data_IF_522715973919
#
_entry.id   IF_522715973919
#
_cell.length_a   1.000
_cell.length_b   1.000
_cell.length_c   1.000
_cell.angle_alpha   90.00
_cell.angle_beta   90.00
_cell.angle_gamma   90.00
#
_symmetry.space_group_name_H-M   'P 1'
#
loop_
_entity.id
_entity.type
_entity.pdbx_description
1 polymer ?
#
# COMPACT_ATOMS: atom_id res chain seq x y z
N UNK A 1 -8.73 29.19 -11.22
CA UNK A 1 -8.64 27.66 -11.26
C UNK A 1 -8.95 27.14 -12.88
N UNK A 2 -7.97 25.88 -13.32
CA UNK A 2 -8.48 25.33 -14.46
C UNK A 2 -9.72 24.44 -13.96
N UNK A 3 -10.47 24.68 -14.93
CA UNK A 3 -11.79 23.82 -14.97
C UNK A 3 -11.48 22.12 -14.81
N UNK A 4 -12.40 21.71 -14.15
CA UNK A 4 -12.61 19.78 -14.11
C UNK A 4 -12.80 19.64 -15.64
N UNK A 5 -11.63 18.59 -15.98
CA UNK A 5 -11.91 17.98 -17.58
C UNK A 5 -13.21 17.28 -17.39
N UNK A 6 -13.00 16.15 -16.34
CA UNK A 6 -14.42 15.32 -15.85
C UNK A 6 -13.58 14.97 -14.54
N UNK A 7 -14.79 14.86 -13.29
CA UNK A 7 -14.83 13.66 -12.04
C UNK A 7 -14.46 12.41 -12.58
N UNK A 8 -14.30 11.45 -11.56
CA UNK A 8 -14.17 10.49 -11.62
C UNK A 8 -14.10 10.11 -9.79
N UNK A 9 -15.10 9.57 -9.27
CA UNK A 9 -15.23 9.55 -7.77
C UNK A 9 -14.92 7.73 -7.45
N UNK A 10 -14.52 7.94 -6.15
CA UNK A 10 -13.94 6.70 -5.97
C UNK A 10 -15.10 5.42 -5.12
N UNK A 11 -15.52 4.47 -5.03
CA UNK A 11 -17.17 3.82 -5.14
C UNK A 11 -17.54 3.73 -3.70
N UNK A 12 -16.48 4.34 -2.15
CA UNK A 12 -16.87 4.64 -0.93
C UNK A 12 -16.53 3.33 -0.80
N UNK A 13 -16.17 2.13 -0.79
CA UNK A 13 -15.73 0.87 -0.12
C UNK A 13 -14.72 0.81 1.40
N UNK A 14 -14.69 1.90 1.54
CA UNK A 14 -13.84 2.56 2.99
C UNK A 14 -12.43 3.15 2.25
N UNK A 15 -11.80 3.96 3.61
CA UNK A 15 -10.38 4.76 3.28
C UNK A 15 -9.45 3.82 2.53
N UNK A 16 -9.16 2.73 2.79
CA UNK A 16 -8.10 2.02 2.59
C UNK A 16 -8.80 1.90 1.00
N UNK A 17 -9.79 1.43 0.78
CA UNK A 17 -10.02 0.63 -0.56
C UNK A 17 -9.98 1.45 -2.02
N UNK A 18 -10.73 2.68 -1.24
CA UNK A 18 -11.09 3.98 -1.82
C UNK A 18 -9.83 5.17 -2.42
N UNK A 19 -8.32 4.28 -1.63
CA UNK A 19 -7.36 5.04 -1.58
C UNK A 19 -6.80 4.41 -2.45
N UNK A 20 -6.71 3.06 -2.63
CA UNK A 20 -5.84 2.38 -3.64
C UNK A 20 -6.80 2.46 -5.17
N UNK A 21 -8.41 2.65 -5.11
CA UNK A 21 -8.98 2.43 -6.53
C UNK A 21 -8.30 4.14 -7.04
N UNK A 22 -8.03 5.04 -6.09
CA UNK A 22 -7.54 6.21 -6.39
C UNK A 22 -6.41 6.38 -6.90
N UNK A 23 -5.32 5.54 -6.42
CA UNK A 23 -3.86 5.48 -7.14
C UNK A 23 -3.65 4.62 -8.35
N UNK A 24 -5.37 2.96 -8.29
CA UNK A 24 -4.64 2.48 -9.44
C UNK A 24 -5.37 3.69 -10.58
N UNK A 25 -6.21 4.46 -10.81
CA UNK A 25 -6.48 5.60 -11.50
C UNK A 25 -5.74 6.24 -12.31
N UNK A 26 -5.03 6.99 -11.04
CA UNK A 26 -3.84 7.51 -11.27
C UNK A 26 -2.53 6.98 -11.59
N UNK A 27 -2.13 5.83 -11.60
CA UNK A 27 -1.54 4.95 -12.50
C UNK A 27 -2.28 4.67 -13.85
N UNK A 28 -3.59 4.43 -14.53
CA UNK A 28 -3.70 4.28 -16.05
C UNK A 28 -3.22 5.56 -16.48
N UNK A 29 -3.80 6.60 -15.86
CA UNK A 29 -3.43 8.13 -16.53
C UNK A 29 -1.93 8.60 -16.50
N UNK A 30 -1.56 8.17 -15.46
CA UNK A 30 -0.01 8.31 -16.13
C UNK A 30 0.60 7.08 -17.15
N UNK A 31 0.10 6.44 -17.38
CA UNK A 31 0.39 5.81 -19.07
C UNK A 31 0.37 6.40 -19.76
N UNK A 32 -1.08 6.49 -19.84
CA UNK A 32 -1.95 7.68 -20.99
C UNK A 32 -1.29 8.95 -21.01
N UNK A 33 -0.29 9.56 -20.62
CA UNK A 33 -0.01 10.54 -20.59
C UNK A 33 -0.28 11.38 -20.03
N UNK A 34 -1.74 11.48 -19.04
CA UNK A 34 -3.07 12.35 -18.97
C UNK A 34 -2.18 13.11 -17.27
N UNK A 35 -1.13 13.54 -17.34
CA UNK A 35 -0.48 13.80 -16.01
C UNK A 35 -1.15 15.68 -15.40
N UNK A 36 -2.24 16.12 -16.15
CA UNK A 36 -2.95 16.97 -15.85
C UNK A 36 -3.88 17.39 -14.65
N UNK A 37 -4.10 17.83 -14.10
CA UNK A 37 -5.21 17.64 -13.00
C UNK A 37 -4.82 17.56 -11.40
N UNK A 38 -6.21 17.13 -10.73
CA UNK A 38 -5.81 16.93 -9.27
C UNK A 38 -6.73 15.65 -8.69
N UNK A 39 -6.33 15.15 -7.11
CA UNK A 39 -6.74 14.46 -6.33
C UNK A 39 -7.76 15.01 -5.38
N UNK A 40 -8.84 14.62 -4.90
CA UNK A 40 -9.03 15.59 -3.81
C UNK A 40 -10.17 14.42 -2.80
N UNK A 41 -9.55 14.53 -1.46
CA UNK A 41 -9.95 14.01 -0.33
C UNK A 41 -11.69 14.67 0.16
N UNK A 42 -13.24 13.57 -0.41
CA UNK A 42 -14.28 13.61 0.15
C UNK A 42 -14.17 13.03 1.38
N UNK A 43 -14.47 13.00 2.30
CA UNK A 43 -14.36 12.42 3.85
C UNK A 43 -13.48 11.27 3.22
N UNK A 44 -14.20 9.87 3.06
CA UNK A 44 -13.27 8.43 3.02
C UNK A 44 -13.56 8.21 1.77
N UNK A 45 -13.58 9.27 0.40
CA UNK A 45 -13.66 8.92 -0.98
C UNK A 45 -13.25 9.96 -1.33
N UNK A 46 -12.21 9.80 -2.71
CA UNK A 46 -11.66 10.58 -3.28
C UNK A 46 -12.19 11.12 -5.00
N UNK A 47 -11.87 11.74 -5.59
CA UNK A 47 -12.23 12.69 -6.89
C UNK A 47 -11.35 13.01 -7.23
N UNK A 48 -10.93 12.44 -8.74
CA UNK A 48 -10.03 12.62 -9.28
C UNK A 48 -10.64 13.32 -10.48
N UNK A 49 -10.37 14.15 -10.74
CA UNK A 49 -10.35 15.21 -11.65
C UNK A 49 -9.27 15.73 -12.64
N UNK A 50 -9.50 14.97 -14.15
CA UNK A 50 -8.87 14.98 -15.10
C UNK A 50 -9.38 14.58 -16.69
N UNK A 51 -8.90 14.50 -17.44
CA UNK A 51 -9.68 13.24 -18.52
C UNK A 51 -9.91 12.47 -18.56
N UNK A 52 -11.16 11.21 -19.39
CA UNK A 52 -11.48 10.19 -18.89
C UNK A 52 -10.28 9.09 -19.69
N UNK A 53 -9.63 8.51 -19.20
CA UNK A 53 -8.43 7.18 -19.70
C UNK A 53 -9.08 6.55 -20.81
N UNK A 54 -8.29 6.67 -22.43
CA UNK A 54 -8.30 5.56 -23.22
C UNK A 54 -8.06 4.58 -22.63
N UNK A 55 -8.65 3.55 -22.62
CA UNK A 55 -8.63 1.58 -22.20
C UNK A 55 -8.06 1.08 -23.45
N UNK A 56 -8.00 1.06 -24.65
CA UNK A 56 -7.50 0.37 -25.60
C UNK A 56 -6.45 -0.24 -25.78
N UNK A 57 -5.30 0.28 -24.65
CA UNK A 57 -4.24 -0.20 -24.43
C UNK A 57 -3.76 -1.27 -23.43
N UNK A 58 -4.84 -1.49 -22.50
CA UNK A 58 -4.69 -2.37 -21.13
C UNK A 58 -4.09 -3.90 -21.75
N UNK A 59 -4.52 -4.24 -22.88
CA UNK A 59 -4.42 -5.50 -23.96
C UNK A 59 -3.12 -5.88 -23.85
N UNK A 60 -1.93 -4.71 -24.08
CA UNK A 60 -0.62 -4.50 -24.30
C UNK A 60 0.40 -4.14 -22.90
N UNK A 61 -0.16 -3.92 -22.05
CA UNK A 61 0.87 -3.13 -21.01
C UNK A 61 1.18 -4.58 -20.59
N UNK A 62 2.53 -4.19 -20.08
CA UNK A 62 3.69 -5.21 -19.83
C UNK A 62 3.51 -5.77 -18.72
N UNK A 63 3.04 -5.41 -17.47
CA UNK A 63 2.00 -6.15 -16.39
C UNK A 63 1.19 -7.05 -16.74
N UNK A 64 0.61 -6.72 -17.99
CA UNK A 64 -0.48 -8.64 -18.43
C UNK A 64 0.76 -8.96 -18.70
N UNK A 65 1.39 -9.13 -19.81
CA UNK A 65 2.02 -10.35 -19.49
C UNK A 65 2.97 -11.12 -18.27
N UNK A 66 3.46 -10.30 -17.34
CA UNK A 66 3.85 -11.21 -16.21
C UNK A 66 2.69 -11.97 -15.17
N UNK A 67 1.59 -11.22 -15.62
CA UNK A 67 0.07 -11.81 -14.97
C UNK A 67 -0.47 -12.83 -15.52
N UNK A 68 -0.08 -12.97 -17.10
CA UNK A 68 -0.81 -13.95 -17.67
C UNK A 68 0.33 -15.12 -17.33
N UNK A 69 1.65 -15.20 -17.27
CA UNK A 69 2.72 -16.02 -17.29
C UNK A 69 2.17 -16.70 -15.52
N UNK A 70 2.13 -15.81 -14.84
CA UNK A 70 1.47 -15.81 -13.33
C UNK A 70 0.56 -16.57 -13.80
N UNK A 71 -0.72 -16.27 -14.12
CA UNK A 71 -1.67 -17.50 -14.24
C UNK A 71 -1.47 -18.74 -14.84
N UNK A 72 -0.87 -18.80 -15.98
CA UNK A 72 -0.25 -20.16 -16.66
C UNK A 72 0.23 -21.28 -15.74
N UNK A 73 1.25 -20.83 -14.86
CA UNK A 73 1.84 -21.25 -14.42
C UNK A 73 0.93 -22.21 -13.29
N UNK A 74 -0.09 -21.75 -12.92
CA UNK A 74 -0.85 -22.29 -12.05
C UNK A 74 -1.92 -23.55 -13.04
N UNK A 75 -2.14 -23.21 -14.10
CA UNK A 75 -2.68 -23.88 -14.73
C UNK A 75 -1.86 -25.46 -15.20
N UNK A 76 -0.27 -25.56 -15.35
CA UNK A 76 0.80 -26.64 -15.40
C UNK A 76 0.69 -27.33 -14.15
N UNK A 77 0.82 -26.35 -13.40
CA UNK A 77 1.09 -26.74 -11.67
C UNK A 77 0.41 -27.48 -11.39
N UNK A 78 -1.01 -28.00 -11.87
CA UNK A 78 -1.94 -28.94 -10.54
C UNK A 78 -1.54 -30.28 -11.30
N UNK A 79 -0.61 -30.73 -12.19
CA UNK A 79 -0.01 -31.71 -12.88
C UNK A 79 1.10 -32.01 -11.89
N UNK A 80 1.58 -31.15 -11.29
CA UNK A 80 2.99 -31.23 -10.15
C UNK A 80 2.81 -30.74 -8.77
N UNK A 81 1.78 -31.61 -7.95
CA UNK A 81 1.92 -31.28 -6.77
C UNK A 81 2.81 -31.69 -5.88
N UNK A 82 4.06 -31.94 -6.51
CA UNK A 82 5.14 -32.50 -5.57
C UNK A 82 6.09 -31.54 -4.93
N UNK A 83 5.63 -30.94 -4.10
CA UNK A 83 6.95 -30.11 -3.15
C UNK A 83 7.60 -28.79 -3.58
N UNK A 84 7.55 -28.50 -4.94
CA UNK A 84 8.91 -27.17 -5.37
C UNK A 84 7.47 -25.89 -5.65
N UNK A 85 6.77 -26.26 -4.38
CA UNK A 85 5.53 -24.46 -3.66
C UNK A 85 6.69 -23.31 -3.93
N UNK A 86 8.24 -23.39 -3.44
CA UNK A 86 8.91 -22.34 -3.15
C UNK A 86 9.17 -22.15 -4.83
N UNK A 87 9.35 -22.88 -5.75
CA UNK A 87 9.56 -22.15 -7.25
C UNK A 87 8.54 -21.82 -8.27
N UNK A 88 7.56 -21.03 -7.76
CA UNK A 88 6.50 -20.46 -8.68
C UNK A 88 7.42 -19.20 -9.04
N UNK A 89 7.66 -18.78 -10.24
CA UNK A 89 8.39 -17.92 -11.01
C UNK A 89 7.72 -16.73 -11.07
N UNK A 90 7.34 -16.08 -9.84
CA UNK A 90 6.75 -14.91 -9.82
C UNK A 90 8.14 -13.97 -10.24
N UNK A 91 7.74 -12.84 -10.71
CA UNK A 91 9.13 -12.13 -11.28
C UNK A 91 8.38 -10.38 -10.76
N UNK A 92 9.11 -9.72 -10.93
CA UNK A 92 9.01 -8.14 -10.75
C UNK A 92 7.74 -7.91 -9.64
N UNK A 93 6.66 -7.23 -10.23
CA UNK A 93 5.62 -6.66 -9.39
C UNK A 93 4.72 -7.70 -9.08
N UNK A 94 4.92 -8.82 -9.20
CA UNK A 94 3.88 -10.20 -9.34
C UNK A 94 4.68 -10.60 -8.06
N UNK A 95 5.94 -10.86 -7.91
CA UNK A 95 6.63 -11.67 -6.67
C UNK A 95 6.27 -10.58 -5.71
N UNK A 96 6.84 -9.22 -5.57
CA UNK A 96 6.30 -8.14 -4.59
C UNK A 96 4.76 -8.41 -4.16
N UNK A 97 3.47 -8.21 -5.06
CA UNK A 97 2.75 -8.53 -4.59
C UNK A 97 2.67 -10.07 -3.68
N UNK A 98 3.19 -11.13 -4.03
CA UNK A 98 2.93 -12.70 -3.18
C UNK A 98 3.46 -12.77 -1.92
N UNK A 99 4.93 -11.59 -2.12
CA UNK A 99 5.31 -11.70 -0.99
C UNK A 99 5.08 -10.65 -0.11
N UNK A 100 4.28 -9.77 -0.38
CA UNK A 100 3.14 -8.65 0.25
C UNK A 100 1.33 -9.53 1.04
N UNK A 101 1.42 -10.52 0.08
CA UNK A 101 -0.04 -11.47 0.48
C UNK A 101 0.05 -11.96 2.10
N UNK A 102 -0.82 -11.56 2.65
CA UNK A 102 -0.92 -12.46 3.74
C UNK A 102 -1.99 -13.56 3.91
N UNK A 103 -2.28 -14.43 2.65
CA UNK A 103 -3.21 -15.35 1.94
C UNK A 103 -2.80 -16.11 0.73
N UNK A 104 -1.21 -16.75 0.65
CA UNK A 104 -0.32 -17.22 -0.45
C UNK A 104 -1.75 -18.27 -1.06
N UNK A 105 -2.27 -19.05 -0.10
CA UNK A 105 -3.20 -19.97 -0.62
C UNK A 105 -4.18 -19.66 -1.55
N UNK A 106 -4.93 -18.26 -1.30
CA UNK A 106 -5.66 -17.42 -2.28
C UNK A 106 -4.96 -16.60 -3.41
N UNK A 107 -3.47 -16.26 -3.06
CA UNK A 107 -2.86 -15.51 -4.43
C UNK A 107 -3.07 -16.48 -5.78
N UNK A 108 -3.17 -17.21 -5.80
CA UNK A 108 -3.19 -18.19 -7.49
C UNK A 108 -4.55 -17.10 -8.27
N UNK A 109 -5.31 -17.45 -7.24
CA UNK A 109 -6.69 -16.85 -7.34
C UNK A 109 -7.03 -15.19 -7.56
N UNK A 110 -6.26 -14.81 -6.57
CA UNK A 110 -6.18 -13.48 -7.20
C UNK A 110 -5.42 -12.54 -8.49
N UNK A 111 -4.24 -13.45 -8.44
CA UNK A 111 -3.53 -13.04 -9.74
C UNK A 111 -4.49 -13.30 -11.07
N UNK A 112 -5.28 -14.46 -10.80
CA UNK A 112 -6.65 -14.81 -12.31
C UNK A 112 -7.53 -13.82 -12.50
N UNK A 113 -8.19 -13.18 -11.21
CA UNK A 113 -9.20 -12.26 -10.89
C UNK A 113 -8.81 -11.11 -11.68
N UNK A 114 -7.44 -10.55 -11.09
CA UNK A 114 -7.15 -9.38 -11.56
C UNK A 114 -6.45 -9.48 -12.96
N UNK A 115 -6.21 -10.27 -13.82
CA UNK A 115 -6.29 -10.43 -14.93
C UNK A 115 -7.76 -10.61 -15.81
N UNK A 116 -8.63 -11.35 -15.54
CA UNK A 116 -9.74 -11.29 -15.98
C UNK A 116 -10.55 -9.43 -15.66
N UNK A 117 -10.39 -8.81 -14.18
CA UNK A 117 -10.76 -8.09 -14.44
C UNK A 117 -10.14 -6.63 -15.04
N UNK A 118 -8.75 -6.84 -15.65
CA UNK A 118 -8.18 -6.19 -16.44
C UNK A 118 -8.84 -5.94 -18.06
N UNK A 119 -8.81 -6.81 -18.35
CA UNK A 119 -9.53 -7.44 -19.87
C UNK A 119 -11.45 -6.84 -19.40
N UNK A 120 -11.57 -7.27 -18.38
CA UNK A 120 -12.94 -6.09 -18.23
C UNK A 120 -13.12 -4.35 -18.13
N UNK A 121 -12.19 -4.41 -17.62
CA UNK A 121 -12.08 -2.53 -16.97
C UNK A 121 -12.34 -2.23 -18.60
N UNK A 122 -12.22 -2.12 -19.56
CA UNK A 122 -12.20 -1.46 -20.96
C UNK A 122 -13.87 -1.48 -21.43
N UNK A 123 -14.15 -2.61 -20.60
CA UNK A 123 -16.32 -2.51 -21.34
C UNK A 123 -16.71 -1.96 -20.53
N UNK A 124 -16.13 -2.22 -18.88
CA UNK A 124 -17.12 -1.73 -17.57
C UNK A 124 -16.55 -0.43 -16.94
N UNK A 125 -15.50 -0.04 -17.21
CA UNK A 125 -15.13 1.10 -16.89
C UNK A 125 -16.57 2.11 -16.58
N UNK A 126 -16.20 2.32 -14.90
CA UNK A 126 -17.29 3.48 -14.30
C UNK A 126 -17.59 3.84 -12.94
N UNK A 127 -16.47 4.59 -13.01
CA UNK A 127 -16.44 5.92 -11.19
C UNK A 127 -17.49 7.03 -11.21
N UNK A 128 -18.88 6.42 -11.50
CA UNK A 128 -19.66 7.41 -11.10
C UNK A 128 -19.53 7.78 -10.06
N UNK A 129 -20.80 8.80 -9.43
CA UNK A 129 -20.65 9.40 -8.02
C UNK A 129 -21.84 7.72 -7.19
N UNK A 130 -22.46 7.04 -8.01
CA UNK A 130 -23.77 6.24 -7.45
C UNK A 130 -23.00 4.74 -7.67
N UNK A 131 -22.16 4.51 -8.34
CA UNK A 131 -21.45 3.52 -8.75
C UNK A 131 -21.61 2.02 -7.91
N UNK A 132 -21.31 2.33 -6.74
CA UNK A 132 -21.49 1.38 -5.61
C UNK A 132 -22.99 0.57 -5.47
N UNK A 133 -23.71 1.57 -5.06
CA UNK A 133 -25.52 1.39 -5.36
C UNK A 133 -25.65 0.88 -6.69
N UNK A 134 -25.52 1.18 -8.06
CA UNK A 134 -25.83 0.56 -9.34
C UNK A 134 -25.58 -0.76 -9.60
N UNK A 135 -24.08 -1.04 -9.18
CA UNK A 135 -23.51 -2.08 -8.87
C UNK A 135 -23.94 -3.18 -7.65
N UNK A 136 -24.93 -2.58 -6.47
CA UNK A 136 -25.02 -3.45 -5.73
C UNK A 136 -23.49 -4.08 -4.97
N UNK A 137 -22.74 -3.18 -5.03
CA UNK A 137 -21.32 -3.81 -4.14
C UNK A 137 -21.23 -4.35 -2.64
N UNK A 138 -20.74 -4.82 -2.48
CA UNK A 138 -20.51 -4.88 -0.71
C UNK A 138 -20.77 -6.76 -0.44
N UNK A 139 -21.25 -6.88 0.71
CA UNK A 139 -21.58 -8.13 1.26
C UNK A 139 -22.73 -8.71 0.34
N UNK A 140 -22.35 -9.62 -0.22
CA UNK A 140 -23.45 -10.71 -1.02
C UNK A 140 -22.60 -12.16 -0.34
N UNK A 141 -23.99 -13.13 -0.42
CA UNK A 141 -24.23 -14.17 0.31
C UNK A 141 -23.75 -15.07 -0.79
N UNK A 142 -23.55 -14.87 -2.03
CA UNK A 142 -23.15 -15.29 -3.38
C UNK A 142 -22.39 -14.65 -3.93
N UNK A 143 -21.35 -15.61 -4.27
CA UNK A 143 -20.09 -14.65 -5.58
C UNK A 143 -20.89 -14.62 -6.73
N UNK A 144 -21.59 -13.46 -7.10
CA UNK A 144 -22.37 -12.46 -8.18
C UNK A 144 -21.62 -13.05 -9.52
N UNK A 145 -22.00 -12.89 -10.86
CA UNK A 145 -21.13 -13.75 -11.82
C UNK A 145 -20.69 -11.92 -12.13
N UNK A 146 -19.39 -11.89 -12.12
CA UNK A 146 -18.77 -11.13 -12.99
C UNK A 146 -18.47 -9.82 -11.75
N UNK A 147 -18.55 -10.40 -10.20
CA UNK A 147 -17.90 -9.55 -9.30
C UNK A 147 -16.21 -10.52 -8.56
N UNK A 148 -15.58 -9.63 -8.09
CA UNK A 148 -14.57 -10.26 -7.51
C UNK A 148 -14.32 -10.02 -6.06
N UNK A 149 -13.81 -10.88 -5.49
CA UNK A 149 -13.59 -10.58 -3.83
C UNK A 149 -12.78 -9.35 -3.39
N UNK A 150 -12.80 -8.96 -2.72
CA UNK A 150 -11.93 -7.60 -2.48
C UNK A 150 -10.93 -8.20 -1.39
N UNK A 151 -9.95 -8.91 -1.43
CA UNK A 151 -8.80 -9.57 -1.00
C UNK A 151 -8.26 -8.57 0.87
N UNK A 152 -7.99 -9.24 1.33
CA UNK A 152 -6.73 -8.65 2.35
C UNK A 152 -5.56 -8.28 1.48
N UNK A 153 -4.82 -7.38 1.17
CA UNK A 153 -4.59 -6.47 1.89
C UNK A 153 -5.76 -5.01 1.56
N UNK A 154 -6.09 -5.49 0.61
CA UNK A 154 -7.11 -4.02 -0.09
C UNK A 154 -8.27 -3.88 0.20
N UNK A 155 -8.50 -4.49 1.45
CA UNK A 155 -10.10 -3.84 2.95
C UNK A 155 -9.63 -4.44 3.71
N UNK A 156 -9.94 -3.17 4.62
CA UNK A 156 -9.96 -3.81 6.08
C UNK A 156 -11.31 -4.85 6.65
N UNK A 157 -12.09 -4.87 5.72
CA UNK A 157 -13.07 -6.14 5.97
C UNK A 157 -13.78 -7.52 5.18
N UNK A 158 -12.79 -7.87 4.61
CA UNK A 158 -12.56 -9.09 3.93
C UNK A 158 -12.73 -10.23 5.37
N UNK A 159 -13.29 -11.25 4.70
CA UNK A 159 -14.03 -12.23 5.53
C UNK A 159 -14.39 -12.08 7.04
N UNK A 160 -14.53 -10.77 7.46
CA UNK A 160 -15.35 -10.10 9.18
C UNK A 160 -16.56 -11.04 9.23
N UNK A 161 -16.61 -12.15 9.85
CA UNK A 161 -17.77 -12.90 10.17
C UNK A 161 -18.66 -11.64 10.77
N UNK A 162 -20.10 -11.69 9.49
CA UNK A 162 -21.47 -11.04 10.05
C UNK A 162 -22.14 -11.89 11.33
N UNK A 163 -22.62 -11.51 12.40
CA UNK A 163 -23.55 -11.88 13.02
C UNK A 163 -24.77 -12.18 12.33
N UNK A 164 -25.09 -12.62 11.78
CA UNK A 164 -26.56 -12.58 11.36
C UNK A 164 -27.26 -13.70 11.66
N UNK A 165 -28.79 -13.34 12.36
CA UNK A 165 -29.49 -14.29 12.76
C UNK A 165 -28.92 -15.67 14.07
N UNK A 166 -28.18 -14.87 15.00
CA UNK A 166 -27.38 -15.14 15.70
C UNK A 166 -26.38 -16.87 15.61
N UNK A 167 -25.60 -16.51 14.40
CA UNK A 167 -25.02 -17.33 13.48
C UNK A 167 -24.09 -16.41 13.08
N UNK A 168 -22.60 -16.69 13.33
CA UNK A 168 -21.25 -16.48 12.96
C UNK A 168 -21.35 -17.05 11.69
N UNK A 169 -21.80 -15.87 10.04
CA UNK A 169 -21.36 -16.33 9.09
C UNK A 169 -20.27 -15.32 8.12
N UNK A 170 -19.29 -16.27 7.37
CA UNK A 170 -18.14 -15.37 6.75
C UNK A 170 -18.87 -15.08 5.41
N UNK A 171 -18.60 -13.92 5.32
CA UNK A 171 -19.64 -13.21 4.00
C UNK A 171 -18.39 -12.48 3.38
N UNK A 172 -17.98 -13.18 2.15
CA UNK A 172 -17.00 -12.32 1.03
C UNK A 172 -17.65 -10.86 0.40
N UNK A 173 -16.65 -9.73 0.69
CA UNK A 173 -16.83 -8.50 0.43
C UNK A 173 -16.82 -8.47 -1.18
N UNK A 174 -17.41 -8.33 -2.04
CA UNK A 174 -17.45 -8.55 -3.64
C UNK A 174 -17.87 -7.34 -4.29
N UNK A 175 -16.65 -6.82 -5.40
CA UNK A 175 -16.93 -5.82 -5.82
C UNK A 175 -16.96 -6.12 -7.32
N UNK A 176 -16.76 -5.15 -8.63
CA UNK A 176 -17.34 -5.24 -9.69
C UNK A 176 -15.52 -5.02 -10.62
N UNK A 177 -15.45 -5.61 -11.34
CA UNK A 177 -14.25 -6.06 -12.62
C UNK A 177 -13.09 -4.00 -12.10
N UNK A 178 -13.79 -2.73 -12.15
CA UNK A 178 -13.43 -2.13 -12.07
C UNK A 178 -13.10 -0.98 -10.89
N UNK A 179 -13.33 -2.05 -9.68
CA UNK A 179 -13.14 -1.57 -8.56
C UNK A 179 -12.33 -2.50 -7.84
N UNK A 180 -12.21 -3.53 -8.17
CA UNK A 180 -10.96 -4.77 -8.29
C UNK A 180 -9.99 -4.43 -9.10
N UNK A 181 -9.65 -3.75 -10.15
CA UNK A 181 -8.40 -4.04 -10.98
C UNK A 181 -8.19 -3.15 -10.14
N UNK A 182 -8.66 -1.72 -10.33
CA UNK A 182 -8.23 -0.18 -9.69
C UNK A 182 -7.36 -0.88 -8.18
N UNK A 183 -8.20 -1.21 -7.41
CA UNK A 183 -7.66 -1.21 -5.98
C UNK A 183 -6.50 -2.42 -6.01
N UNK A 184 -6.53 -3.34 -7.00
CA UNK A 184 -5.11 -4.18 -7.22
C UNK A 184 -3.71 -3.37 -7.88
N UNK A 185 -4.11 -2.23 -8.68
CA UNK A 185 -3.35 -1.72 -9.39
C UNK A 185 -2.57 -0.37 -8.22
N UNK A 186 -3.30 0.21 -8.05
CA UNK A 186 -3.20 0.79 -6.28
C UNK A 186 -1.88 0.62 -5.60
N UNK A 187 -2.57 -0.84 -5.10
CA UNK A 187 -2.07 -1.67 -4.02
C UNK A 187 -0.52 -2.11 -4.75
N UNK A 188 -0.12 -1.79 -6.14
CA UNK A 188 1.13 -2.40 -6.95
C UNK A 188 1.81 -1.53 -6.81
N UNK A 189 1.47 0.26 -7.48
CA UNK A 189 1.99 1.10 -7.85
C UNK A 189 1.67 2.13 -6.42
N UNK A 190 0.88 2.28 -5.93
CA UNK A 190 0.22 3.34 -4.95
C UNK A 190 0.54 3.25 -3.30
N UNK A 191 1.05 1.82 -3.09
CA UNK A 191 1.84 1.40 -1.71
C UNK A 191 2.83 1.21 -1.47
N UNK A 192 3.95 1.74 -0.60
CA UNK A 192 4.97 1.08 -0.06
C UNK A 192 4.85 -0.23 1.01
N UNK A 193 5.38 -0.96 0.67
CA UNK A 193 5.19 -2.48 1.96
C UNK A 193 6.08 -2.85 2.04
N UNK A 194 5.98 -2.85 4.14
CA UNK A 194 7.47 -2.88 4.29
C UNK A 194 6.73 -5.04 5.39
N UNK A 195 7.21 -5.76 4.73
CA UNK A 195 7.31 -6.96 5.38
C UNK A 195 8.07 -7.60 6.89
N UNK A 196 7.24 -8.12 7.81
CA UNK A 196 8.28 -8.07 8.87
C UNK A 196 7.50 -9.61 9.39
N UNK A 197 8.69 -10.83 9.61
CA UNK A 197 8.46 -11.94 9.99
C UNK A 197 8.43 -12.03 11.34
N UNK A 198 7.17 -12.45 11.55
CA UNK A 198 6.87 -12.69 13.75
C UNK A 198 8.13 -14.18 14.21
N UNK A 199 8.79 -14.01 15.33
CA UNK A 199 9.33 -15.05 15.97
C UNK A 199 8.38 -15.52 16.82
N UNK A 200 7.35 -16.49 16.20
CA UNK A 200 6.95 -17.33 17.05
C UNK A 200 6.87 -18.60 16.70
N UNK A 201 6.99 -19.49 17.86
CA UNK A 201 7.15 -20.89 17.89
C UNK A 201 5.69 -21.64 17.43
N UNK A 202 4.57 -21.03 17.27
CA UNK A 202 3.38 -21.91 17.16
C UNK A 202 3.02 -21.98 15.72
N UNK A 203 3.61 -21.63 14.38
CA UNK A 203 3.52 -21.69 13.35
C UNK A 203 4.26 -20.01 13.07
N UNK A 204 4.25 -20.24 12.07
CA UNK A 204 5.07 -18.49 11.63
C UNK A 204 4.05 -17.66 11.13
N UNK A 205 4.23 -16.56 11.24
CA UNK A 205 3.19 -15.47 10.74
C UNK A 205 4.19 -14.31 10.73
N UNK A 206 3.43 -13.24 9.74
CA UNK A 206 4.27 -12.09 9.72
C UNK A 206 3.09 -10.90 9.60
N UNK A 207 3.61 -9.92 9.83
CA UNK A 207 2.76 -8.52 9.52
C UNK A 207 3.62 -7.60 8.02
N UNK A 208 2.41 -7.43 7.81
CA UNK A 208 2.74 -6.40 6.48
C UNK A 208 2.15 -4.93 6.89
N UNK A 209 3.10 -4.10 6.80
CA UNK A 209 3.00 -2.47 7.16
C UNK A 209 2.66 -2.05 5.37
N UNK A 210 1.28 -1.55 5.06
CA UNK A 210 0.92 -0.95 4.19
C UNK A 210 1.24 0.69 4.24
N UNK A 211 1.58 1.47 3.53
CA UNK A 211 1.75 3.08 3.62
C UNK A 211 1.36 3.35 2.41
N UNK A 212 0.30 4.03 1.59
CA UNK A 212 0.43 4.72 0.54
C UNK A 212 -0.32 6.72 1.09
N UNK A 213 0.13 7.40 0.14
CA UNK A 213 -0.18 8.60 0.47
C UNK A 213 -1.67 9.21 -0.07
N UNK A 214 -2.47 10.19 0.31
CA UNK A 214 -3.23 10.67 0.17
C UNK A 214 -3.24 12.03 0.07
N UNK A 215 -4.66 12.97 -0.75
CA UNK A 215 -4.72 14.58 -0.15
C UNK A 215 -4.84 14.48 0.85
N UNK A 216 -4.08 15.25 1.68
CA UNK A 216 -5.53 16.21 2.20
C UNK A 216 -6.62 16.74 2.31
N UNK A 217 -6.75 17.78 1.62
CA UNK A 217 -7.59 17.96 0.56
C UNK A 217 -7.61 17.61 -0.67
N UNK A 218 -6.20 18.81 -0.98
CA UNK A 218 -6.38 18.33 -3.05
C UNK A 218 -4.87 18.68 -3.26
N UNK A 219 -4.11 17.41 -4.25
CA UNK A 219 -3.27 17.10 -4.22
C UNK A 219 -3.42 17.47 -6.02
N UNK A 220 -2.05 17.46 -6.93
CA UNK A 220 -1.60 17.76 -7.92
C UNK A 220 -1.54 16.24 -8.49
N UNK A 221 -2.16 15.50 -9.83
CA UNK A 221 -1.41 14.45 -9.79
C UNK A 221 -0.29 14.28 -10.52
N UNK A 222 0.44 15.17 -10.72
CA UNK A 222 1.77 14.94 -10.88
C UNK A 222 2.79 14.98 -9.43
N UNK A 223 2.13 15.20 -8.74
CA UNK A 223 2.61 14.71 -7.50
C UNK A 223 2.30 13.89 -6.48
N UNK A 224 1.41 13.08 -6.64
CA UNK A 224 1.00 11.74 -6.09
C UNK A 224 1.39 10.64 -7.37
N UNK A 225 1.57 11.19 -9.27
CA UNK A 225 2.28 10.57 -9.74
C UNK A 225 3.75 10.13 -8.93
N UNK A 226 4.72 11.17 -9.06
CA UNK A 226 5.82 11.08 -7.91
C UNK A 226 5.92 10.50 -6.79
N UNK A 227 4.88 10.82 -5.79
CA UNK A 227 4.88 9.33 -4.88
C UNK A 227 4.62 8.02 -5.20
N UNK A 228 4.08 7.88 -6.27
CA UNK A 228 3.95 6.54 -6.81
C UNK A 228 5.20 5.65 -7.00
N UNK A 229 6.36 6.34 -7.46
CA UNK A 229 7.78 6.19 -7.42
C UNK A 229 8.39 5.47 -5.98
N UNK A 230 7.82 5.55 -5.22
CA UNK A 230 8.07 4.97 -3.46
C UNK A 230 7.28 3.55 -3.49
N UNK A 231 6.48 3.21 -4.28
CA UNK A 231 6.08 2.14 -4.08
C UNK A 231 6.75 0.93 -4.28
N UNK A 232 6.23 -0.38 -3.71
CA UNK A 232 7.17 -1.14 -3.98
C UNK A 232 7.02 -2.04 -2.63
N UNK A 233 8.19 -2.81 -2.25
CA UNK A 233 8.38 -4.27 -1.18
C UNK A 233 9.59 -3.51 -0.62
N UNK A 234 9.55 -3.11 0.94
CA UNK A 234 11.16 -3.40 1.69
C UNK A 234 10.87 -4.45 2.93
N UNK A 235 11.89 -5.62 2.45
CA UNK A 235 12.29 -5.97 3.81
C UNK A 235 12.71 -5.57 4.96
N UNK A 236 11.80 -5.77 6.01
CA UNK A 236 12.19 -5.13 7.72
C UNK A 236 12.24 -5.93 8.59
N UNK A 237 13.71 -5.93 9.34
CA UNK A 237 13.90 -7.07 10.47
C UNK A 237 13.25 -7.06 11.29
N UNK A 238 12.98 -8.24 11.77
CA UNK A 238 11.62 -8.45 12.63
C UNK A 238 12.15 -7.35 14.17
N UNK A 239 11.37 -6.75 14.86
CA UNK A 239 11.40 -6.07 15.61
C UNK A 239 10.05 -5.44 15.97
N UNK A 240 10.04 -5.03 17.22
CA UNK A 240 8.75 -3.99 17.93
C UNK A 240 8.54 -3.14 17.32
N UNK A 241 7.99 -2.72 16.00
CA UNK A 241 7.85 -1.56 15.58
C UNK A 241 5.94 -1.24 15.44
N UNK A 242 6.09 -0.14 15.91
CA UNK A 242 4.67 0.33 15.32
C UNK A 242 4.16 1.21 13.97
N UNK A 243 3.19 1.48 14.08
CA UNK A 243 3.18 2.12 12.67
C UNK A 243 3.58 3.01 12.26
N UNK A 244 3.95 4.17 13.15
CA UNK A 244 4.71 5.51 12.79
C UNK A 244 6.04 4.42 12.90
N UNK A 245 6.75 3.65 13.08
CA UNK A 245 8.08 3.27 13.21
C UNK A 245 7.97 2.44 11.80
N UNK A 246 7.23 1.59 11.54
CA UNK A 246 7.19 1.49 10.10
C UNK A 246 7.28 2.21 8.82
N UNK A 247 6.38 3.50 9.62
CA UNK A 247 6.59 5.10 8.53
C UNK A 247 7.88 5.10 8.35
N UNK A 248 8.56 5.27 9.26
CA UNK A 248 9.65 6.16 9.36
C UNK A 248 10.52 4.87 8.46
N UNK A 249 10.36 4.09 8.60
CA UNK A 249 11.47 3.02 7.79
C UNK A 249 11.60 2.86 6.94
N UNK A 250 9.91 2.72 6.11
CA UNK A 250 10.08 2.95 4.77
C UNK A 250 10.41 4.03 4.09
N UNK A 251 9.99 5.18 4.54
CA UNK A 251 10.90 6.67 4.17
C UNK A 251 12.06 6.72 4.03
N UNK A 252 12.89 6.05 5.29
CA UNK A 252 14.05 5.71 5.39
C UNK A 252 14.57 5.60 4.44
N UNK A 253 14.35 4.31 3.83
CA UNK A 253 14.79 3.00 3.09
C UNK A 253 14.76 3.31 1.55
N UNK A 254 13.79 3.64 1.12
CA UNK A 254 13.12 4.12 -0.26
C UNK A 254 13.72 5.70 -0.73
N UNK A 255 13.05 5.66 -2.10
CA UNK A 255 13.48 7.26 -2.18
C UNK A 255 13.10 8.25 -1.75
N UNK A 256 13.73 9.16 -2.20
CA UNK A 256 13.03 10.30 -1.33
C UNK A 256 12.56 11.71 -2.19
N UNK A 257 11.20 11.64 -2.34
CA UNK A 257 10.53 12.32 -3.09
C UNK A 257 10.57 14.14 -2.35
N UNK A 258 11.02 15.18 -2.51
CA UNK A 258 11.29 16.47 -1.99
C UNK A 258 10.68 17.51 -2.73
N UNK A 259 9.69 16.96 -4.07
CA UNK A 259 9.46 17.82 -5.31
C UNK A 259 7.90 17.75 -4.84
N UNK A 260 7.21 17.25 -3.79
CA UNK A 260 5.83 17.46 -2.93
C UNK A 260 5.96 18.25 -1.80
N UNK A 261 5.21 19.54 -2.28
CA UNK A 261 5.23 20.62 -1.89
C UNK A 261 3.73 20.86 -1.39
N UNK A 262 2.64 19.96 -1.62
CA UNK A 262 1.04 20.08 -1.75
C UNK A 262 1.23 19.63 -0.03
N UNK A 263 -0.29 19.57 0.17
CA UNK A 263 -0.60 19.14 1.57
C UNK A 263 -1.45 17.29 1.19
N UNK A 264 -0.32 16.28 1.56
CA UNK A 264 -0.64 15.07 1.66
C UNK A 264 -0.26 13.84 2.57
N UNK A 265 -1.30 13.49 3.28
CA UNK A 265 -1.33 12.88 4.14
C UNK A 265 -0.83 11.29 3.95
N UNK A 266 -0.03 10.23 4.98
CA UNK A 266 0.19 8.95 4.55
C UNK A 266 -1.15 8.09 5.56
N UNK A 267 -1.73 7.46 5.04
CA UNK A 267 -2.69 6.50 5.41
C UNK A 267 -1.52 5.03 5.65
N UNK A 268 -1.64 4.82 6.61
CA UNK A 268 -1.31 3.12 7.01
C UNK A 268 -2.31 2.49 7.95
N UNK A 269 -1.86 0.98 7.21
CA UNK A 269 -2.51 0.06 7.86
C UNK A 269 -1.87 -1.35 8.31
N UNK A 270 -1.98 -2.24 8.84
CA UNK A 270 -1.26 -3.27 9.23
C UNK A 270 -2.22 -4.28 9.18
N UNK A 271 -1.74 -5.37 8.34
CA UNK A 271 -2.25 -6.74 7.60
C UNK A 271 -1.26 -7.74 8.22
N UNK A 272 -2.06 -8.69 9.08
CA UNK A 272 -1.44 -9.36 10.24
C UNK A 272 -1.79 -10.69 9.68
N UNK A 273 -1.00 -12.34 9.79
CA UNK A 273 -0.90 -13.48 9.95
C UNK A 273 -0.37 -14.10 10.59
N UNK A 274 -1.34 -15.24 11.79
CA UNK A 274 -1.15 -15.79 12.46
C UNK A 274 -1.73 -16.99 11.99
N UNK A 275 -0.69 -18.04 11.85
CA UNK A 275 -1.43 -19.40 11.00
C UNK A 275 -2.46 -19.20 10.17
N UNK A 276 -3.69 -19.58 10.34
CA UNK A 276 -4.76 -19.29 9.49
C UNK A 276 -5.46 -17.89 9.84
N UNK A 277 -4.76 -17.41 10.94
CA UNK A 277 -5.79 -16.28 11.03
C UNK A 277 -5.29 -15.15 10.66
N UNK A 278 -5.99 -14.41 9.69
CA UNK A 278 -5.80 -12.98 9.52
C UNK A 278 -6.75 -11.81 9.33
N UNK A 279 -5.91 -10.55 9.83
CA UNK A 279 -6.85 -9.23 10.05
C UNK A 279 -5.66 -7.88 9.41
N UNK A 280 -6.88 -6.70 9.41
CA UNK A 280 -6.36 -5.51 9.11
C UNK A 280 -6.70 -4.96 10.15
N UNK A 281 -5.40 -4.76 11.20
CA UNK A 281 -5.69 -3.06 12.15
C UNK A 281 -4.49 -2.02 11.97
N UNK A 282 -4.93 -1.27 12.82
CA UNK A 282 -3.80 -0.04 12.89
C UNK A 282 -4.32 0.92 11.86
N UNK A 283 -5.52 0.84 11.26
CA UNK A 283 -5.97 1.76 10.28
C UNK A 283 -5.88 3.37 10.62
N UNK A 284 -4.63 4.27 10.64
CA UNK A 284 -4.36 5.66 11.03
C UNK A 284 -3.85 6.68 9.56
N UNK A 285 -3.97 7.50 9.87
CA UNK A 285 -3.77 9.25 8.96
C UNK A 285 -2.52 9.84 9.80
N UNK A 286 -1.22 9.99 8.96
CA UNK A 286 -0.52 11.19 9.63
C UNK A 286 -0.12 11.87 8.36
N UNK A 287 0.43 13.23 9.10
CA UNK A 287 0.52 14.12 8.09
C UNK A 287 1.67 14.23 7.26
N UNK A 288 1.70 13.80 6.22
CA UNK A 288 2.13 13.66 5.04
C UNK A 288 3.58 14.06 4.80
N UNK A 289 3.57 15.55 4.59
CA UNK A 289 4.40 16.46 4.03
C UNK A 289 4.88 16.98 5.22
N UNK A 290 5.38 16.89 6.40
CA UNK A 290 5.74 16.85 7.56
C UNK A 290 7.31 15.99 7.38
N UNK A 291 6.43 14.36 7.52
CA UNK A 291 7.29 13.50 7.42
C UNK A 291 8.01 13.12 6.63
N UNK A 292 7.77 13.31 4.81
CA UNK A 292 8.98 13.32 3.82
C UNK A 292 9.84 15.06 3.96
N UNK A 293 9.31 16.06 4.72
CA UNK A 293 10.33 17.20 4.79
C UNK A 293 11.85 16.19 5.65
N UNK A 294 11.22 16.25 7.35
CA UNK A 294 11.72 15.67 8.45
C UNK A 294 12.65 14.34 7.68
N UNK A 295 12.39 13.33 6.95
CA UNK A 295 13.05 12.50 6.38
C UNK A 295 14.04 12.83 5.22
N UNK A 296 13.87 13.95 4.36
CA UNK A 296 14.44 14.39 3.71
C UNK A 296 15.68 15.17 4.12
N UNK A 297 15.59 15.90 4.74
CA UNK A 297 16.53 16.79 6.03
C UNK A 297 17.35 15.74 6.57
N UNK A 298 16.79 14.69 7.38
CA UNK A 298 17.89 13.59 7.63
C UNK A 298 18.33 12.90 6.87
N UNK A 299 18.08 12.32 5.71
CA UNK A 299 19.14 11.91 4.52
C UNK A 299 19.88 13.39 3.92
N UNK A 300 19.81 14.19 4.26
CA UNK A 300 20.10 15.74 3.88
C UNK A 300 21.64 15.68 3.97
N UNK A 301 21.57 15.66 5.88
CA UNK A 301 22.48 15.47 6.82
C UNK A 301 23.26 14.85 7.15
N UNK A 302 22.57 13.73 7.01
CA UNK A 302 23.22 12.14 7.63
C UNK A 302 23.21 11.24 6.28
N UNK A 303 24.12 11.51 5.16
CA UNK A 303 24.10 10.32 4.59
C UNK A 303 23.98 8.97 4.39
N UNK A 304 24.40 8.84 5.29
CA UNK A 304 24.69 7.07 5.79
C UNK A 304 23.18 6.11 6.43
N UNK A 305 22.37 7.43 6.45
CA UNK A 305 20.81 7.34 7.27
C UNK A 305 20.33 6.09 6.78
N UNK A 306 20.08 5.50 5.72
CA UNK A 306 19.40 4.63 5.15
C UNK A 306 20.13 3.31 5.55
N UNK A 307 21.26 2.94 5.72
CA UNK A 307 22.03 1.80 6.56
C UNK A 307 22.01 2.01 8.03
N UNK A 308 21.79 2.93 8.78
CA UNK A 308 22.05 3.14 10.18
C UNK A 308 20.14 2.73 10.23
N UNK A 309 18.82 3.50 9.47
CA UNK A 309 18.05 3.12 10.11
C UNK A 309 17.24 1.37 9.83
N UNK A 310 17.75 0.83 8.51
CA UNK A 310 18.07 -0.55 8.38
C UNK A 310 18.73 -1.37 9.68
N UNK A 311 19.04 -0.74 10.80
CA UNK A 311 20.04 -1.59 11.62
C UNK A 311 18.69 -1.40 13.18
N UNK A 312 18.59 -0.21 12.65
CA UNK A 312 17.23 0.55 14.17
C UNK A 312 16.50 -1.08 14.12
N UNK A 313 15.56 -0.93 15.57
CA UNK A 313 14.21 -1.56 15.84
C UNK A 313 13.66 -0.27 16.67
N UNK A 314 13.10 -0.63 17.59
CA UNK A 314 12.18 -0.11 18.31
C UNK A 314 12.06 1.71 18.33
N UNK A 315 13.78 1.65 18.08
CA UNK A 315 14.21 3.36 18.07
C UNK A 315 13.55 4.18 17.11
N UNK A 316 12.80 3.05 16.26
CA UNK A 316 12.12 4.03 14.70
C UNK A 316 10.87 4.43 15.18
N UNK A 317 10.20 3.42 16.05
CA UNK A 317 8.72 3.90 16.94
C UNK A 317 8.62 5.26 17.46
N UNK A 318 10.33 5.60 18.55
CA UNK A 318 10.66 6.96 19.17
C UNK A 318 11.11 8.34 18.18
N UNK A 319 11.85 7.52 16.93
CA UNK A 319 11.77 8.38 16.27
C UNK A 319 10.37 9.05 15.72
N UNK A 320 9.83 7.83 15.21
CA UNK A 320 8.25 8.22 14.46
C UNK A 320 7.65 9.28 15.05
N UNK A 321 7.39 8.95 16.59
CA UNK A 321 6.67 9.72 17.52
C UNK A 321 6.86 11.08 17.72
N UNK A 322 8.22 11.40 17.68
CA UNK A 322 9.42 12.79 17.82
C UNK A 322 8.98 13.77 16.43
N UNK A 323 9.00 12.72 15.17
CA UNK A 323 8.50 13.80 13.49
C UNK A 323 7.30 13.88 13.86
N UNK A 324 6.57 12.97 14.35
CA UNK A 324 4.73 13.33 13.94
C UNK A 324 4.19 14.55 14.83
N UNK A 325 4.80 14.03 16.25
CA UNK A 325 4.52 14.58 17.46
C UNK A 325 5.30 16.03 18.03
N UNK A 326 6.79 16.10 17.61
CA UNK A 326 7.76 17.01 18.84
C UNK A 326 8.30 16.15 20.03
N UNK A 327 8.90 16.46 20.76
CA UNK A 327 9.00 15.95 21.84
C UNK A 327 10.77 16.22 22.12
N UNK A 328 11.33 15.00 23.01
CA UNK A 328 12.24 15.42 23.35
C UNK A 328 13.80 15.26 22.37
N UNK A 329 14.37 15.66 21.44
CA UNK A 329 15.45 15.55 20.67
C UNK A 329 16.75 14.34 21.44
N UNK A 330 16.83 14.89 22.51
CA UNK A 330 18.13 13.97 23.56
C UNK A 330 17.53 12.33 23.56
N UNK A 331 16.07 12.40 24.04
CA UNK A 331 15.97 11.14 24.32
C UNK A 331 15.81 10.35 23.01
N UNK A 332 15.47 10.65 22.06
CA UNK A 332 15.92 10.16 20.25
C UNK A 332 17.11 9.96 20.31
N UNK A 333 18.16 10.78 20.37
CA UNK A 333 19.33 10.62 19.74
C UNK A 333 19.87 9.43 20.96
N UNK A 334 19.53 8.81 22.11
CA UNK A 334 19.62 8.19 23.05
C UNK A 334 18.91 7.03 22.91
N UNK A 335 17.88 6.74 22.13
CA UNK A 335 17.28 5.52 22.16
C UNK A 335 18.26 5.36 20.59
N UNK A 336 18.63 5.95 19.43
CA UNK A 336 18.90 5.26 18.36
C UNK A 336 20.66 4.91 19.15
N UNK A 337 21.01 5.46 19.38
CA UNK A 337 22.42 5.28 19.91
C UNK A 337 22.68 4.24 21.11
N UNK A 338 21.80 3.56 21.49
CA UNK A 338 21.49 2.21 22.64
C UNK A 338 21.04 0.87 21.15
N UNK A 339 20.24 1.46 20.42
CA UNK A 339 19.70 0.47 19.22
C UNK A 339 21.19 -0.17 18.41
N UNK A 340 22.21 1.25 17.95
CA UNK A 340 23.29 0.91 17.22
C UNK A 340 24.30 0.02 18.28
N UNK A 341 24.52 0.58 19.63
CA UNK A 341 25.20 0.01 20.60
C UNK A 341 24.40 -1.38 20.39
N UNK A 342 23.63 -1.71 21.10
CA UNK A 342 23.42 -3.56 21.41
C UNK A 342 23.67 -4.28 19.61
N UNK A 343 23.52 -4.08 18.49
CA UNK A 343 23.62 -4.14 17.22
C UNK A 343 25.57 -3.96 16.61
N UNK A 344 26.32 -4.13 17.65
CA UNK A 344 27.84 -3.59 16.91
C UNK A 344 27.86 -2.49 16.08
N UNK A 345 26.53 -1.75 15.86
CA UNK A 345 26.47 -0.64 14.71
C UNK A 345 27.13 0.87 14.49
N UNK A 346 27.86 0.95 13.44
CA UNK A 346 29.18 2.54 13.70
C UNK A 346 28.29 3.43 14.19
N UNK A 347 28.55 4.11 14.83
CA UNK A 347 28.27 5.62 15.51
C UNK A 347 28.85 6.44 14.46
N UNK A 348 29.04 6.16 13.48
CA UNK A 348 29.64 7.24 12.34
C UNK A 348 27.94 7.86 11.30
N UNK A 349 27.56 9.10 11.99
CA UNK A 349 26.80 9.97 11.04
C UNK A 349 25.71 10.64 12.12
N UNK A 350 26.08 10.34 13.28
CA UNK A 350 24.81 10.44 14.25
C UNK A 350 25.23 12.25 14.77
N UNK A 351 26.09 12.45 14.32
CA UNK A 351 26.19 14.16 14.41
C UNK A 351 25.18 14.61 13.42
N UNK A 352 25.24 14.49 12.36
CA UNK A 352 24.12 15.04 11.34
C UNK A 352 23.03 14.54 11.57
N UNK A 353 22.73 13.29 12.56
CA UNK A 353 20.92 13.12 12.57
C UNK A 353 20.87 14.10 13.51
N UNK A 354 20.89 14.41 14.79
CA UNK A 354 21.15 15.42 15.93
C UNK A 354 20.97 16.88 15.78
N UNK A 355 21.83 17.37 14.59
CA UNK A 355 21.59 18.19 13.67
C UNK A 355 20.54 18.56 12.84
N UNK A 356 20.08 17.57 12.36
CA UNK A 356 18.85 17.28 11.51
C UNK A 356 17.38 17.34 12.64
N UNK A 357 17.44 16.90 13.43
CA UNK A 357 16.70 16.58 14.60
C UNK A 357 16.38 17.94 15.12
N UNK A 358 17.20 18.56 15.56
CA UNK A 358 17.39 20.38 16.16
C UNK A 358 16.49 21.41 15.58
N UNK A 359 16.76 20.97 13.92
CA UNK A 359 15.87 21.75 12.98
C UNK A 359 14.97 21.61 12.65
N UNK A 360 14.34 20.48 12.86
CA UNK A 360 13.03 19.56 12.68
C UNK A 360 11.96 20.13 13.12
N UNK A 361 12.39 20.04 15.17
CA UNK A 361 11.90 20.23 16.39
C UNK A 361 11.82 21.89 16.28
#
# INVERSE_FOLDING_TARGET
MTQCPQEMITPGHGIIADALIMHGLIKILHIEGKMEGWAERRGERFVVCAERPDLNWIDQWEPMELLEIAAEFKAKGKDRASEEEEQRPYFGLVHDLSRSTVDPGNFSSWISDVREALYALKADFDLSEEHKEKRGEGRARSKKRGYYTLYLPLSGVYGKYVVENYGIRQSQYAVCATCFALSTLGYIYGTVKARVERRSSSGGGHDVFNLTFIPRERTSLRSLMALQRMAGLVEMRPGDLNELGAVVYMLSVGETIYAVREGVDILVWVTQRAGNFQRTVGVNIFRGDRLLEAIAEIKYRAPSWPKIARQLGSSLNVLGEYLAFGGDVYHVIRSVMADLGRKGGKLAGLEGLAEALKKIG
#
